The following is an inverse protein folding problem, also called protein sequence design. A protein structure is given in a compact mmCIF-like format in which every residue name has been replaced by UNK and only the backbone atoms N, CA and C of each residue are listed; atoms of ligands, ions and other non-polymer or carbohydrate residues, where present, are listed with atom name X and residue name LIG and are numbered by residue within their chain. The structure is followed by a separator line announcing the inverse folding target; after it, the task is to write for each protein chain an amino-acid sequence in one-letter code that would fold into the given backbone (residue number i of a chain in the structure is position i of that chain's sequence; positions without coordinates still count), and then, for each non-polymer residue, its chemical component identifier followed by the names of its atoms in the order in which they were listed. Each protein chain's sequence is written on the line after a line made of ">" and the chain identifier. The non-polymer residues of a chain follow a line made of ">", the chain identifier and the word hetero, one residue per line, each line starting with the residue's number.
data_IF_131295172801
#
_entry.id   IF_131295172801
#
_cell.length_a   1.000
_cell.length_b   1.000
_cell.length_c   1.000
_cell.angle_alpha   90.00
_cell.angle_beta   90.00
_cell.angle_gamma   90.00
#
_symmetry.space_group_name_H-M   'P 1'
#
loop_
_entity.id
_entity.type
_entity.pdbx_description
1 polymer ?
#
# COMPACT_ATOMS: atom_id res chain seq x y z
N UNK A 1 -20.36 -36.63 -0.74
CA UNK A 1 -20.46 -35.36 -0.55
C UNK A 1 -19.26 -34.55 -0.24
N UNK A 2 -18.65 -34.96 0.93
CA UNK A 2 -17.30 -34.64 1.40
C UNK A 2 -16.80 -33.88 0.90
N UNK A 3 -15.73 -34.20 -0.34
CA UNK A 3 -15.06 -34.04 -1.29
C UNK A 3 -14.97 -32.66 -2.20
N UNK A 4 -16.52 -32.76 -2.34
CA UNK A 4 -16.91 -30.92 -2.85
C UNK A 4 -16.97 -30.24 -1.52
N UNK A 5 -17.48 -30.43 -0.57
CA UNK A 5 -17.37 -29.26 0.79
C UNK A 5 -15.79 -29.12 0.92
N UNK A 6 -15.06 -29.93 1.52
CA UNK A 6 -13.78 -29.98 1.50
C UNK A 6 -12.81 -28.84 0.50
N UNK A 7 -13.64 -28.89 -0.57
CA UNK A 7 -12.74 -28.12 -1.49
C UNK A 7 -13.29 -26.67 -1.50
N UNK A 8 -14.72 -26.82 -1.49
CA UNK A 8 -15.21 -25.69 -1.27
C UNK A 8 -15.06 -24.55 0.01
N UNK A 9 -14.22 -25.53 1.03
CA UNK A 9 -14.05 -25.11 2.74
C UNK A 9 -12.97 -24.44 2.38
N UNK A 10 -11.97 -25.04 1.83
CA UNK A 10 -10.87 -24.90 1.63
C UNK A 10 -10.12 -23.64 0.92
N UNK A 11 -10.79 -23.94 -0.28
CA UNK A 11 -10.94 -22.78 -1.28
C UNK A 11 -11.47 -21.50 -1.32
N UNK A 12 -12.96 -21.47 -0.22
CA UNK A 12 -13.48 -20.13 -0.32
C UNK A 12 -13.99 -19.52 1.58
N UNK A 13 -13.33 -20.32 2.36
CA UNK A 13 -12.96 -20.21 3.83
C UNK A 13 -12.21 -19.41 3.86
N UNK A 14 -11.02 -19.35 3.43
CA UNK A 14 -9.96 -18.79 3.92
C UNK A 14 -9.61 -17.10 2.70
N UNK A 15 -10.42 -17.33 1.28
CA UNK A 15 -9.90 -16.02 0.62
C UNK A 15 -11.12 -15.43 0.14
N UNK A 16 -12.35 -15.85 0.91
CA UNK A 16 -13.58 -14.67 0.91
C UNK A 16 -13.07 -13.60 1.41
N UNK A 17 -12.07 -13.98 2.27
CA UNK A 17 -11.68 -11.91 3.34
C UNK A 17 -10.75 -11.59 2.30
N UNK A 18 -9.79 -11.71 1.49
CA UNK A 18 -8.91 -11.30 0.52
C UNK A 18 -9.97 -10.55 -0.45
N UNK A 19 -10.77 -11.73 -1.07
CA UNK A 19 -11.55 -11.12 -2.43
C UNK A 19 -12.82 -10.09 -1.73
N UNK A 20 -13.36 -10.17 -0.72
CA UNK A 20 -13.94 -9.34 -0.75
C UNK A 20 -13.78 -7.56 -0.39
N UNK A 21 -12.26 -7.57 0.17
CA UNK A 21 -11.28 -6.61 0.59
C UNK A 21 -11.10 -5.99 -0.91
N UNK A 22 -10.71 -6.89 -1.79
CA UNK A 22 -10.75 -6.76 -3.12
C UNK A 22 -11.79 -6.05 -3.91
N UNK A 23 -12.99 -6.42 -3.63
CA UNK A 23 -14.27 -6.41 -4.21
C UNK A 23 -14.44 -4.76 -3.61
N UNK A 24 -14.07 -4.83 -2.11
CA UNK A 24 -14.41 -3.52 -1.51
C UNK A 24 -13.72 -2.36 -2.33
N UNK A 25 -12.10 -2.48 -2.41
CA UNK A 25 -11.35 -1.67 -2.99
C UNK A 25 -11.68 -1.46 -4.50
N UNK A 26 -12.32 -1.90 -5.45
CA UNK A 26 -12.85 -1.80 -6.14
C UNK A 26 -13.92 -1.16 -6.52
N UNK A 27 -14.63 -1.51 -5.60
CA UNK A 27 -15.88 -0.27 -5.12
C UNK A 27 -15.84 0.64 -4.90
N UNK A 28 -15.00 0.90 -3.75
CA UNK A 28 -13.81 2.64 -3.80
C UNK A 28 -13.43 2.92 -5.13
N UNK A 29 -12.70 2.84 -5.81
CA UNK A 29 -11.61 3.03 -7.03
C UNK A 29 -13.12 3.92 -7.66
N UNK A 30 -14.04 2.45 -8.34
CA UNK A 30 -14.86 3.00 -9.32
C UNK A 30 -15.86 3.93 -8.11
N UNK A 31 -16.17 4.21 -7.02
CA UNK A 31 -17.14 5.43 -6.35
C UNK A 31 -15.95 6.88 -6.57
N UNK A 32 -14.94 6.49 -6.58
CA UNK A 32 -13.91 7.97 -6.37
C UNK A 32 -13.87 8.51 -7.63
N UNK A 33 -13.53 7.50 -8.92
CA UNK A 33 -13.62 7.69 -10.54
C UNK A 33 -14.86 8.31 -10.96
N UNK A 34 -16.18 7.78 -9.96
CA UNK A 34 -17.65 8.52 -10.36
C UNK A 34 -17.86 9.73 -9.75
N UNK A 35 -17.13 9.90 -8.59
CA UNK A 35 -17.64 11.24 -7.63
C UNK A 35 -16.95 12.11 -8.26
N UNK A 36 -15.14 12.15 -8.42
CA UNK A 36 -14.17 13.18 -8.53
C UNK A 36 -13.44 13.34 -9.88
N UNK A 37 -13.79 11.85 -10.74
CA UNK A 37 -13.06 12.04 -12.01
C UNK A 37 -11.71 12.02 -12.06
N UNK A 38 -11.15 11.56 -11.10
CA UNK A 38 -9.51 11.43 -10.57
C UNK A 38 -9.26 10.12 -9.99
N UNK A 39 -8.30 9.43 -10.86
CA UNK A 39 -7.32 8.02 -10.39
C UNK A 39 -7.22 8.22 -9.07
N UNK A 40 -7.34 7.29 -8.15
CA UNK A 40 -6.74 7.27 -6.90
C UNK A 40 -5.35 7.54 -6.61
N UNK A 41 -4.84 7.80 -6.01
CA UNK A 41 -3.01 8.39 -5.98
C UNK A 41 -2.46 8.82 -4.54
N UNK A 42 -1.91 7.90 -3.79
CA UNK A 42 -0.98 8.17 -2.64
C UNK A 42 0.22 9.10 -2.82
N UNK A 43 0.78 9.44 -4.25
CA UNK A 43 1.95 9.95 -3.86
C UNK A 43 1.10 11.26 -3.91
N UNK A 44 0.52 11.38 -5.24
CA UNK A 44 -0.10 13.00 -5.54
C UNK A 44 -0.86 13.15 -4.20
N UNK A 45 -1.32 12.60 -3.47
CA UNK A 45 -2.01 12.97 -2.17
C UNK A 45 -1.05 13.02 -0.71
N UNK A 46 0.19 12.69 -0.90
CA UNK A 46 1.30 13.48 -0.18
C UNK A 46 2.21 14.38 -0.41
N UNK A 47 2.76 14.84 -2.28
CA UNK A 47 2.47 15.94 -2.86
C UNK A 47 1.75 17.33 -2.28
N UNK A 48 0.56 16.99 -2.45
CA UNK A 48 -0.79 18.29 -2.24
C UNK A 48 -1.17 18.32 -0.44
N UNK A 49 -0.61 17.46 -0.09
CA UNK A 49 -0.44 17.64 1.75
C UNK A 49 1.28 18.38 1.73
N UNK A 50 1.91 18.04 1.24
CA UNK A 50 3.45 18.66 1.34
C UNK A 50 3.36 20.65 0.65
N UNK A 51 1.81 20.33 -0.27
CA UNK A 51 1.92 22.04 -0.68
C UNK A 51 1.17 22.35 0.13
N UNK A 52 0.18 22.17 0.89
CA UNK A 52 -0.76 22.90 2.06
C UNK A 52 0.26 23.36 3.51
N UNK A 53 0.92 22.31 3.59
CA UNK A 53 1.85 22.66 4.72
C UNK A 53 2.81 23.28 4.58
N UNK A 54 2.99 23.88 3.11
CA UNK A 54 4.66 25.37 2.77
C UNK A 54 3.65 26.24 2.17
N UNK A 55 4.04 27.42 3.64
CA UNK A 55 3.61 28.36 3.00
C UNK A 55 3.73 29.23 2.06
N UNK A 56 2.82 30.12 0.98
CA UNK A 56 3.08 30.43 -0.31
C UNK A 56 3.51 29.23 -1.66
N UNK A 57 2.70 27.77 -0.89
CA UNK A 57 2.50 26.99 -2.30
C UNK A 57 1.46 26.83 -3.44
N UNK A 58 1.11 26.62 -4.16
CA UNK A 58 0.87 26.59 -5.51
C UNK A 58 -0.57 25.45 -5.07
N UNK A 59 -1.42 25.60 -4.20
CA UNK A 59 -2.47 24.25 -3.85
C UNK A 59 -3.15 23.80 -5.14
N UNK A 60 -3.22 22.56 -5.39
CA UNK A 60 -4.12 21.51 -6.67
C UNK A 60 -5.51 21.44 -5.49
N UNK A 61 -6.45 22.62 -5.49
CA UNK A 61 -7.77 22.47 -4.88
C UNK A 61 -8.67 21.82 -5.06
N UNK A 62 -8.63 21.34 -6.36
CA UNK A 62 -9.38 20.23 -7.23
C UNK A 62 -8.41 18.82 -6.80
N UNK A 63 -7.29 18.54 -6.74
CA UNK A 63 -6.98 17.40 -5.65
C UNK A 63 -6.56 17.02 -4.42
N UNK A 64 -6.89 18.25 -4.09
CA UNK A 64 -7.08 17.88 -2.31
C UNK A 64 -7.98 17.24 -1.67
N UNK A 65 -8.47 16.35 -2.63
CA UNK A 65 -9.84 15.12 -2.07
C UNK A 65 -8.69 14.26 -1.70
N UNK A 66 -7.03 13.91 -1.97
CA UNK A 66 -6.64 12.92 -2.02
C UNK A 66 -5.97 13.06 -0.73
N UNK A 67 -5.73 14.58 0.25
CA UNK A 67 -5.43 14.66 1.63
C UNK A 67 -6.49 13.23 2.34
N UNK A 68 -7.86 13.54 2.20
CA UNK A 68 -9.20 13.08 2.77
C UNK A 68 -8.75 11.79 2.78
N UNK A 69 -8.74 11.29 1.13
CA UNK A 69 -8.29 9.71 1.35
C UNK A 69 -7.17 9.53 2.45
N UNK A 70 -5.82 9.89 2.11
CA UNK A 70 -4.64 9.61 3.03
C UNK A 70 -5.03 9.32 4.67
N UNK A 71 -5.96 10.35 5.06
CA UNK A 71 -6.33 10.60 6.49
C UNK A 71 -7.54 9.09 6.47
N UNK A 72 -8.20 9.15 5.69
CA UNK A 72 -9.39 7.81 5.64
C UNK A 72 -8.17 6.18 5.58
N UNK A 73 -6.95 6.25 4.84
CA UNK A 73 -6.02 4.83 5.13
C UNK A 73 -5.18 5.08 6.44
N UNK A 74 -4.83 6.12 7.10
CA UNK A 74 -4.72 6.43 8.71
C UNK A 74 -5.63 6.37 9.72
N UNK A 75 -6.63 6.54 9.46
CA UNK A 75 -7.79 6.29 10.25
C UNK A 75 -8.33 4.99 10.45
N UNK A 76 -8.37 4.48 9.26
CA UNK A 76 -8.58 2.74 8.77
C UNK A 76 -8.02 1.92 9.46
N UNK A 77 -6.75 2.32 9.45
CA UNK A 77 -5.62 1.41 10.03
C UNK A 77 -5.98 1.93 11.65
N UNK A 78 -5.88 2.78 12.10
CA UNK A 78 -6.25 2.68 13.67
C UNK A 78 -7.52 2.34 14.35
N UNK A 79 -8.48 2.54 13.17
CA UNK A 79 -9.71 1.81 13.25
C UNK A 79 -9.66 -0.11 13.74
N UNK A 80 -9.06 -0.69 12.71
CA UNK A 80 -8.40 -2.19 12.58
C UNK A 80 -7.82 -2.27 13.65
N UNK A 81 -6.72 -1.48 14.69
CA UNK A 81 -5.70 -1.73 15.34
C UNK A 81 -7.04 -1.61 16.54
N UNK A 82 -7.87 -0.84 16.81
CA UNK A 82 -8.55 -0.13 17.97
C UNK A 82 -9.60 -1.78 18.25
N UNK A 83 -10.07 -2.00 16.68
CA UNK A 83 -10.92 -3.36 16.92
C UNK A 83 -10.44 -4.88 17.09
N UNK A 84 -9.17 -4.81 17.21
CA UNK A 84 -8.47 -5.89 17.02
C UNK A 84 -8.67 -6.44 18.50
N UNK A 85 -9.02 -7.96 19.22
CA UNK A 85 -8.99 -8.70 20.21
C UNK A 85 -7.86 -8.26 21.23
N UNK A 86 -6.54 -7.85 20.55
CA UNK A 86 -5.73 -7.55 21.46
C UNK A 86 -5.14 -6.07 20.87
N UNK A 87 -5.48 -4.82 21.22
CA UNK A 87 -5.15 -3.47 20.71
C UNK A 87 -4.07 -3.33 21.52
N UNK A 88 -2.98 -3.82 20.72
CA UNK A 88 -0.96 -3.08 20.66
C UNK A 88 -0.76 -3.01 19.83
N UNK A 89 0.23 -2.01 19.94
CA UNK A 89 0.78 -1.49 19.05
C UNK A 89 1.77 -2.43 18.18
N UNK A 90 1.43 -2.70 16.86
CA UNK A 90 1.99 -3.69 15.84
C UNK A 90 3.02 -3.08 15.23
N UNK A 91 3.87 -2.60 15.91
CA UNK A 91 4.62 -1.11 14.93
C UNK A 91 6.40 -2.20 14.84
N UNK A 92 6.21 -3.10 15.50
CA UNK A 92 7.78 -3.50 15.67
C UNK A 92 8.16 -4.96 14.79
N UNK A 93 9.34 -4.42 14.48
CA UNK A 93 10.07 -5.79 12.95
C UNK A 93 9.80 -7.22 13.87
N UNK A 94 9.65 -7.60 14.53
CA UNK A 94 9.34 -8.25 15.32
C UNK A 94 7.61 -9.15 15.02
N UNK A 95 7.12 -8.30 14.84
CA UNK A 95 5.61 -8.77 14.52
C UNK A 95 5.19 -8.92 13.10
N UNK A 96 6.64 -8.48 11.84
CA UNK A 96 6.00 -8.68 11.02
C UNK A 96 6.65 -10.17 10.23
N UNK A 97 7.73 -10.59 11.15
CA UNK A 97 8.29 -11.84 11.06
C UNK A 97 10.04 -11.80 11.13
N UNK A 98 10.21 -12.98 10.71
CA UNK A 98 11.83 -13.38 10.87
C UNK A 98 12.29 -12.34 9.52
N UNK A 99 11.91 -12.13 8.74
CA UNK A 99 12.75 -11.45 7.20
C UNK A 99 12.71 -10.34 7.96
N UNK A 100 12.07 -9.44 8.32
CA UNK A 100 11.69 -7.97 9.01
C UNK A 100 12.53 -8.20 10.70
N UNK A 101 12.75 -8.75 11.57
CA UNK A 101 13.79 -8.85 12.07
C UNK A 101 15.00 -9.05 12.11
N UNK A 102 15.28 -10.06 10.62
CA UNK A 102 16.64 -9.79 10.42
C UNK A 102 17.25 -8.81 9.42
N UNK A 103 16.11 -7.71 9.15
CA UNK A 103 16.59 -6.67 7.89
C UNK A 103 16.57 -5.44 8.76
N UNK A 104 15.71 -5.32 9.73
CA UNK A 104 15.14 -3.67 10.51
C UNK A 104 16.24 -4.00 11.62
N UNK A 105 17.40 -3.22 11.85
CA UNK A 105 17.62 -3.13 13.89
C UNK A 105 16.78 -2.61 14.63
N UNK A 106 17.11 -3.53 15.34
CA UNK A 106 16.15 -3.46 17.10
C UNK A 106 16.22 -2.59 17.78
N UNK A 107 17.36 -1.35 17.30
CA UNK A 107 17.38 -0.09 18.48
C UNK A 107 15.79 0.96 17.57
N UNK A 108 15.77 1.82 18.50
CA UNK A 108 14.16 2.51 18.25
C UNK A 108 15.12 3.64 17.33
N UNK A 109 15.93 4.19 17.10
CA UNK A 109 16.73 5.02 16.38
C UNK A 109 16.76 4.36 15.06
N UNK A 110 17.67 3.34 14.89
CA UNK A 110 17.99 2.26 13.66
C UNK A 110 16.61 2.26 12.81
N UNK A 111 15.71 1.69 13.70
CA UNK A 111 14.31 0.99 13.01
C UNK A 111 13.97 2.59 11.96
N UNK A 112 13.92 3.67 12.85
CA UNK A 112 13.32 5.27 12.92
C UNK A 112 13.74 5.49 10.88
N UNK A 113 15.25 5.43 11.14
CA UNK A 113 16.04 5.82 10.10
C UNK A 113 15.98 4.79 9.33
N UNK A 114 16.09 3.09 8.81
CA UNK A 114 15.29 2.83 8.46
C UNK A 114 14.18 2.70 7.43
N UNK A 115 12.91 2.91 8.23
CA UNK A 115 11.50 3.45 7.49
C UNK A 115 11.93 4.69 7.07
N UNK A 116 12.13 5.80 7.29
CA UNK A 116 12.76 7.11 6.96
C UNK A 116 13.14 6.89 5.24
N UNK A 117 14.04 6.19 5.02
CA UNK A 117 15.32 5.98 4.28
C UNK A 117 14.43 4.87 3.17
N UNK A 118 14.20 3.84 3.91
CA UNK A 118 12.57 3.22 2.63
C UNK A 118 11.90 3.81 2.10
N UNK A 119 11.32 5.31 3.19
CA UNK A 119 9.93 5.95 2.51
C UNK A 119 10.94 7.11 1.39
N UNK A 120 11.70 7.54 1.85
CA UNK A 120 12.65 8.47 0.53
C UNK A 120 13.11 7.26 -0.72
N UNK A 121 13.05 6.25 -0.71
CA UNK A 121 13.69 5.33 -1.91
C UNK A 121 12.06 5.31 -2.46
N UNK A 122 11.03 4.93 -2.07
CA UNK A 122 9.52 4.96 -2.45
C UNK A 122 8.96 5.79 -3.28
N UNK A 123 9.21 7.17 -2.12
CA UNK A 123 9.16 8.72 -2.47
C UNK A 123 9.78 9.29 -3.96
N UNK A 124 10.73 8.89 -4.12
CA UNK A 124 11.70 9.02 -5.15
C UNK A 124 11.63 8.22 -6.15
N UNK A 125 11.40 6.97 -5.98
CA UNK A 125 11.23 5.86 -6.94
C UNK A 125 9.18 6.27 -7.94
N UNK A 126 7.94 6.89 -6.76
CA UNK A 126 7.30 7.46 -7.37
C UNK A 126 6.90 8.56 -8.21
N UNK A 127 7.96 9.64 -7.61
CA UNK A 127 8.45 10.88 -8.63
C UNK A 127 8.40 9.77 -9.64
N UNK A 128 9.93 9.14 -9.71
CA UNK A 128 10.32 8.83 -11.56
C UNK A 128 9.65 8.32 -11.85
N UNK A 129 8.76 7.03 -11.64
CA UNK A 129 7.75 6.62 -12.40
C UNK A 129 6.64 7.24 -12.59
N UNK A 130 6.48 8.52 -11.98
CA UNK A 130 5.22 9.65 -12.58
C UNK A 130 3.50 8.72 -11.78
N UNK A 131 4.25 7.98 -10.75
CA UNK A 131 3.06 7.10 -9.94
C UNK A 131 3.74 6.32 -8.87
N UNK A 132 2.31 6.15 -8.09
CA UNK A 132 2.63 4.95 -7.11
C UNK A 132 2.09 3.35 -7.44
N UNK A 133 1.78 2.57 -6.44
CA UNK A 133 1.23 1.59 -7.11
C UNK A 133 -0.01 1.00 -7.27
N UNK A 134 -0.95 2.44 -5.87
CA UNK A 134 -2.03 2.54 -6.13
C UNK A 134 -2.61 3.52 -7.46
N UNK A 135 -1.86 4.04 -8.04
CA UNK A 135 -1.93 4.88 -9.59
C UNK A 135 -1.72 3.75 -10.14
N UNK A 136 -1.07 2.76 -10.59
CA UNK A 136 -0.18 2.36 -11.74
C UNK A 136 -1.38 0.91 -11.81
N UNK A 137 -1.24 0.29 -10.30
CA UNK A 137 -1.09 -0.97 -10.73
C UNK A 137 -3.25 -1.05 -10.16
N UNK A 138 -3.81 -0.30 -9.29
CA UNK A 138 -5.07 -0.91 -8.88
C UNK A 138 -6.15 0.30 -9.90
N UNK A 139 -5.93 1.60 -10.39
CA UNK A 139 -6.43 2.66 -11.28
C UNK A 139 -6.08 1.99 -12.33
N UNK A 140 -4.56 1.96 -12.69
CA UNK A 140 -4.01 2.53 -14.14
C UNK A 140 -4.27 1.28 -14.88
N UNK A 141 -4.31 -0.36 -14.67
CA UNK A 141 -4.77 -1.44 -15.07
C UNK A 141 -5.52 -1.87 -15.15
N UNK A 142 -6.80 -1.49 -14.24
CA UNK A 142 -7.90 -1.27 -14.28
C UNK A 142 -8.35 -0.46 -15.39
N UNK A 143 -7.91 0.67 -15.64
CA UNK A 143 -8.21 1.19 -17.13
C UNK A 143 -7.19 0.56 -18.53
N UNK A 144 -6.99 -0.27 -18.13
CA UNK A 144 -6.04 -1.18 -19.59
C UNK A 144 -5.38 -0.32 -19.80
N UNK A 145 -4.13 0.83 -19.27
CA UNK A 145 -3.26 1.62 -19.71
C UNK A 145 -1.84 0.46 -19.55
N UNK A 146 -1.26 0.83 -21.04
CA UNK A 146 -0.35 0.19 -21.59
C UNK A 146 0.98 0.59 -20.36
N UNK A 147 1.08 1.37 -20.06
CA UNK A 147 2.25 1.67 -19.16
C UNK A 147 1.98 1.55 -18.13
N UNK A 148 1.17 1.84 -17.31
CA UNK A 148 1.02 0.98 -16.03
C UNK A 148 0.61 -0.34 -15.78
N UNK A 149 0.68 -1.13 -16.83
CA UNK A 149 0.75 -2.50 -16.90
C UNK A 149 2.09 -2.80 -16.79
N UNK A 150 2.57 -2.22 -18.03
CA UNK A 150 4.47 -2.31 -17.63
C UNK A 150 4.97 -1.87 -16.15
N UNK A 151 4.52 -0.42 -15.89
CA UNK A 151 5.23 -0.10 -14.33
C UNK A 151 5.06 -1.51 -13.43
N UNK A 152 3.26 -1.63 -13.75
CA UNK A 152 3.07 -2.63 -12.35
C UNK A 152 4.16 -4.31 -12.36
N UNK A 153 3.99 -4.69 -13.98
CA UNK A 153 4.89 -5.68 -14.03
C UNK A 153 6.66 -5.58 -13.00
N UNK A 154 7.09 -4.30 -13.88
CA UNK A 154 8.55 -4.13 -13.47
C UNK A 154 8.23 -4.02 -11.82
N UNK A 155 7.14 -3.05 -11.04
CA UNK A 155 7.54 -2.87 -9.53
C UNK A 155 7.31 -4.31 -8.75
N UNK A 156 6.43 -5.05 -9.26
CA UNK A 156 6.12 -6.54 -8.67
C UNK A 156 7.34 -6.98 -8.79
N UNK A 157 8.09 -7.42 -10.30
CA UNK A 157 9.55 -8.24 -10.10
C UNK A 157 10.59 -7.72 -9.22
N UNK A 158 10.75 -6.32 -9.39
CA UNK A 158 11.79 -5.87 -8.83
C UNK A 158 11.65 -5.98 -7.30
N UNK A 159 10.46 -6.04 -6.51
CA UNK A 159 10.10 -6.00 -5.37
C UNK A 159 10.50 -7.34 -4.95
N UNK A 160 10.00 -8.57 -5.80
CA UNK A 160 9.72 -9.99 -5.25
C UNK A 160 11.09 -10.29 -5.66
N UNK A 161 12.07 -10.01 -6.69
CA UNK A 161 13.58 -9.87 -6.79
C UNK A 161 14.44 -9.51 -5.76
N UNK A 162 14.76 -8.33 -5.08
CA UNK A 162 15.12 -7.69 -4.20
C UNK A 162 14.71 -7.96 -2.58
N UNK A 163 13.39 -8.57 -2.51
CA UNK A 163 12.91 -9.13 -1.34
C UNK A 163 13.62 -10.88 -1.38
N UNK A 164 13.75 -11.58 -2.12
CA UNK A 164 14.03 -12.79 -2.20
C UNK A 164 15.58 -12.60 -2.14
N UNK A 165 16.73 -11.30 -2.91
CA UNK A 165 17.99 -11.76 -2.48
C UNK A 165 18.15 -10.98 -1.30
N UNK A 166 17.64 -10.07 -0.42
CA UNK A 166 17.39 -10.25 0.76
C UNK A 166 17.84 -11.02 1.83
N UNK A 167 16.44 -11.95 1.38
CA UNK A 167 16.16 -13.13 2.31
C UNK A 167 17.12 -13.82 2.26
N UNK A 168 17.18 -14.68 1.06
CA UNK A 168 18.78 -14.99 0.79
C UNK A 168 20.27 -14.66 1.26
N UNK A 169 20.38 -13.31 1.53
CA UNK A 169 21.54 -12.65 1.93
C UNK A 169 21.57 -12.83 3.27
N UNK A 170 20.31 -13.04 3.80
CA UNK A 170 20.27 -13.02 5.55
C UNK A 170 20.51 -14.49 6.12
N UNK A 171 19.85 -15.82 5.27
CA UNK A 171 19.92 -16.81 5.87
C UNK A 171 18.44 -16.68 5.88
N UNK A 172 17.58 -15.96 5.57
CA UNK A 172 15.87 -16.49 6.45
C UNK A 172 15.45 -16.74 5.47
#
# INVERSE_FOLDING_TARGET
>A
MDLLYTVTDAFFAPLWLPVLVGALIALLAFAQRWMVDQPLSCSTGFANLATCLRPGGRRDRGGDWRIVFLLGIVLGGLLAALTDATPAWQGTAAEFGRFYTALVPDSTVGSALWWLFGGVLIGLGSRLAGGCTSGHTIAGVAMGAPASIVASAVFFAVAVGTAQLAAWALGV
#
